data_IF_757729870978
#
_entry.id   IF_757729870978
#
_cell.length_a   1.000
_cell.length_b   1.000
_cell.length_c   1.000
_cell.angle_alpha   90.00
_cell.angle_beta   90.00
_cell.angle_gamma   90.00
#
_symmetry.space_group_name_H-M   'P 1'
#
loop_
_entity.id
_entity.type
_entity.pdbx_description
1 polymer ?
#
# COMPACT_ATOMS: atom_id res chain seq x y z
N UNK A 1 -0.39 -6.91 -64.67
CA UNK A 1 0.80 -7.84 -63.97
C UNK A 1 1.27 -7.39 -62.66
N UNK A 2 0.79 -5.91 -62.26
CA UNK A 2 1.16 -5.48 -60.98
C UNK A 2 0.39 -6.05 -59.50
N UNK A 3 -0.71 -6.35 -59.49
CA UNK A 3 -1.49 -6.91 -58.92
C UNK A 3 -1.08 -8.31 -58.14
N UNK A 4 -0.42 -9.02 -59.23
CA UNK A 4 -0.37 -10.79 -58.63
C UNK A 4 0.87 -10.67 -57.79
N UNK A 5 2.00 -9.75 -58.06
CA UNK A 5 3.41 -9.71 -57.72
C UNK A 5 2.97 -9.16 -55.49
N UNK A 6 2.21 -8.04 -55.44
CA UNK A 6 1.82 -7.45 -54.12
C UNK A 6 1.14 -8.69 -53.32
N UNK A 7 -0.09 -9.30 -53.97
CA UNK A 7 -0.31 -10.88 -53.35
C UNK A 7 0.57 -11.90 -52.91
N UNK A 8 1.38 -11.83 -54.06
CA UNK A 8 2.83 -13.35 -53.54
C UNK A 8 3.51 -12.74 -52.26
N UNK A 9 4.06 -11.73 -52.09
CA UNK A 9 4.71 -11.25 -50.70
C UNK A 9 3.72 -10.89 -49.78
N UNK A 10 2.71 -10.84 -50.04
CA UNK A 10 2.45 -10.49 -48.81
C UNK A 10 1.57 -11.73 -48.35
N UNK A 11 1.14 -13.15 -48.95
CA UNK A 11 1.33 -14.43 -48.83
C UNK A 11 2.57 -14.91 -47.63
N UNK A 12 3.99 -14.73 -48.64
CA UNK A 12 5.07 -15.04 -48.15
C UNK A 12 5.46 -14.68 -46.55
N UNK A 13 4.92 -13.12 -46.63
CA UNK A 13 5.35 -12.37 -45.45
C UNK A 13 4.51 -13.21 -44.17
N UNK A 14 3.00 -13.79 -44.57
CA UNK A 14 2.28 -14.07 -43.29
C UNK A 14 2.89 -15.43 -43.22
N UNK A 15 3.24 -16.31 -43.91
CA UNK A 15 3.95 -17.58 -43.47
C UNK A 15 4.85 -17.34 -43.05
N UNK A 16 5.73 -16.99 -43.29
CA UNK A 16 7.20 -16.33 -42.59
C UNK A 16 6.91 -16.00 -41.14
N UNK A 17 6.06 -15.13 -40.05
CA UNK A 17 5.64 -14.63 -39.48
C UNK A 17 5.08 -15.58 -38.85
N UNK A 18 4.19 -16.66 -39.33
CA UNK A 18 3.86 -18.00 -39.48
C UNK A 18 4.88 -18.94 -38.52
N UNK A 19 5.91 -19.17 -38.98
CA UNK A 19 7.19 -20.13 -38.60
C UNK A 19 7.50 -19.60 -37.49
N UNK A 20 8.13 -18.29 -37.72
CA UNK A 20 8.81 -16.99 -36.79
C UNK A 20 8.16 -17.30 -35.10
N UNK A 21 6.87 -17.33 -35.10
CA UNK A 21 6.29 -17.12 -34.04
C UNK A 21 6.44 -18.64 -32.92
N UNK A 22 6.99 -19.73 -33.29
CA UNK A 22 6.82 -21.19 -32.77
C UNK A 22 8.22 -21.27 -32.20
N UNK A 23 8.96 -20.59 -33.34
CA UNK A 23 10.43 -20.50 -33.20
C UNK A 23 11.00 -19.72 -31.39
N UNK A 24 10.27 -18.64 -31.80
CA UNK A 24 10.30 -17.73 -30.45
C UNK A 24 9.92 -18.60 -29.11
N UNK A 25 8.71 -18.93 -29.78
CA UNK A 25 8.06 -19.64 -28.40
C UNK A 25 8.94 -20.85 -28.03
N UNK A 26 9.41 -21.23 -28.34
CA UNK A 26 10.49 -22.72 -28.17
C UNK A 26 12.12 -21.96 -28.00
N UNK A 27 12.39 -21.02 -28.11
CA UNK A 27 13.77 -20.22 -27.59
C UNK A 27 13.05 -19.75 -26.02
N UNK A 28 12.20 -19.41 -25.40
CA UNK A 28 11.35 -19.08 -24.36
C UNK A 28 11.32 -20.18 -23.38
N UNK A 29 11.06 -21.14 -24.00
CA UNK A 29 10.60 -22.38 -23.02
C UNK A 29 12.57 -22.89 -22.55
N UNK A 30 13.29 -23.25 -23.66
CA UNK A 30 15.00 -23.27 -23.14
C UNK A 30 15.48 -21.88 -22.35
N UNK A 31 15.12 -20.82 -22.90
CA UNK A 31 15.61 -19.71 -21.72
C UNK A 31 14.97 -19.96 -20.20
N UNK A 32 13.76 -20.31 -20.13
CA UNK A 32 12.90 -20.71 -18.76
C UNK A 32 13.50 -21.95 -18.40
N UNK A 33 13.78 -22.81 -18.83
CA UNK A 33 14.60 -24.39 -18.80
C UNK A 33 15.57 -24.39 -17.90
N UNK A 34 16.91 -23.10 -18.65
CA UNK A 34 18.08 -22.83 -18.30
C UNK A 34 18.31 -22.55 -16.94
N UNK A 35 17.10 -21.22 -16.85
CA UNK A 35 16.91 -20.20 -15.20
C UNK A 35 16.61 -21.25 -14.40
N UNK A 36 15.45 -22.06 -14.86
CA UNK A 36 14.97 -23.06 -13.58
C UNK A 36 16.28 -24.06 -13.11
N UNK A 37 17.13 -24.76 -13.80
CA UNK A 37 18.08 -25.37 -13.41
C UNK A 37 19.29 -24.58 -12.71
N UNK A 38 19.86 -23.42 -13.56
CA UNK A 38 20.40 -23.30 -12.68
C UNK A 38 19.90 -22.41 -11.12
N UNK A 39 18.94 -21.87 -11.11
CA UNK A 39 18.35 -21.62 -9.46
C UNK A 39 18.45 -22.47 -9.05
N UNK A 40 17.76 -23.96 -9.00
CA UNK A 40 18.01 -25.10 -8.56
C UNK A 40 19.33 -25.39 -8.19
N UNK A 41 20.33 -25.74 -8.59
CA UNK A 41 21.93 -25.84 -8.66
C UNK A 41 22.19 -24.53 -7.59
N UNK A 42 21.91 -22.92 -7.99
CA UNK A 42 22.25 -22.46 -6.55
C UNK A 42 21.78 -22.62 -5.33
N UNK A 43 19.97 -22.78 -5.49
CA UNK A 43 19.91 -22.73 -4.25
C UNK A 43 20.28 -23.85 -3.34
N UNK A 44 20.91 -25.18 -4.09
CA UNK A 44 21.42 -26.52 -3.49
C UNK A 44 22.97 -26.17 -3.00
N UNK A 45 23.57 -25.22 -3.45
CA UNK A 45 24.93 -24.70 -3.30
C UNK A 45 24.73 -24.09 -1.75
N UNK A 46 24.04 -22.84 -1.64
CA UNK A 46 23.55 -21.94 -0.20
C UNK A 46 23.06 -22.94 0.71
N UNK A 47 22.72 -23.85 0.72
CA UNK A 47 22.31 -24.69 2.14
C UNK A 47 23.22 -25.26 2.72
N UNK A 48 24.58 -25.01 2.53
CA UNK A 48 26.22 -25.20 3.47
C UNK A 48 26.45 -24.28 4.12
N UNK A 49 26.00 -22.80 4.24
CA UNK A 49 26.15 -22.20 5.43
C UNK A 49 25.72 -21.73 6.60
N UNK A 50 25.86 -22.53 7.75
CA UNK A 50 25.68 -22.91 8.66
C UNK A 50 26.45 -21.29 9.09
N UNK A 51 25.93 -20.37 9.82
CA UNK A 51 26.59 -19.16 10.36
C UNK A 51 25.93 -19.61 12.29
N UNK A 52 26.97 -20.41 12.69
CA UNK A 52 26.91 -20.30 14.27
C UNK A 52 26.93 -19.16 14.53
N UNK A 53 26.16 -17.85 15.34
CA UNK A 53 26.01 -16.60 16.31
C UNK A 53 25.67 -17.33 17.13
N UNK A 54 26.72 -17.48 18.04
CA UNK A 54 26.89 -17.43 19.43
C UNK A 54 26.65 -16.41 20.21
N UNK A 55 25.40 -16.21 20.55
CA UNK A 55 25.38 -14.70 21.32
C UNK A 55 25.49 -14.97 22.87
N UNK A 56 26.79 -14.55 23.76
CA UNK A 56 26.81 -14.38 24.65
C UNK A 56 25.98 -13.86 25.69
N UNK A 57 25.68 -15.08 26.57
CA UNK A 57 24.91 -14.20 28.34
C UNK A 57 25.99 -12.82 28.90
N UNK A 58 25.35 -12.10 29.36
CA UNK A 58 25.82 -11.05 29.95
C UNK A 58 24.57 -10.73 31.27
N UNK A 59 25.01 -11.37 32.07
CA UNK A 59 23.84 -10.83 33.64
C UNK A 59 24.88 -9.71 34.57
N UNK A 60 24.10 -9.26 34.51
CA UNK A 60 24.66 -8.10 35.51
C UNK A 60 23.22 -8.19 37.24
N UNK A 61 23.75 -8.56 38.01
CA UNK A 61 23.04 -8.86 39.37
C UNK A 61 23.08 -7.78 39.90
N UNK A 62 22.02 -6.95 40.77
CA UNK A 62 22.59 -6.14 42.07
C UNK A 62 21.16 -5.76 42.61
N UNK A 63 21.06 -6.18 44.10
CA UNK A 63 19.78 -6.34 44.77
C UNK A 63 20.46 -6.20 46.34
N UNK A 64 20.09 -5.19 46.95
CA UNK A 64 19.52 -4.18 47.10
C UNK A 64 19.91 -3.04 48.95
N UNK A 65 19.27 -2.14 48.86
CA UNK A 65 19.45 -1.34 49.59
C UNK A 65 18.28 -0.76 50.36
N UNK A 66 17.88 -1.67 51.39
CA UNK A 66 16.41 -1.36 52.04
C UNK A 66 16.71 -0.10 52.94
N UNK A 67 15.51 0.73 53.13
CA UNK A 67 15.20 1.85 54.19
C UNK A 67 13.89 1.72 53.79
N UNK A 68 12.93 1.54 55.12
CA UNK A 68 11.40 1.79 54.99
C UNK A 68 11.12 2.45 56.37
N UNK A 69 10.21 3.10 56.83
CA UNK A 69 9.22 4.11 55.79
C UNK A 69 9.22 5.60 56.61
N UNK A 70 8.72 6.51 56.27
CA UNK A 70 7.86 7.36 57.16
C UNK A 70 6.57 7.28 56.48
N UNK A 71 5.11 7.01 57.08
CA UNK A 71 4.22 6.62 56.31
C UNK A 71 3.29 8.23 56.18
N UNK A 72 3.44 7.74 54.67
CA UNK A 72 2.90 8.99 54.24
C UNK A 72 1.65 8.16 53.39
N UNK A 73 0.23 8.30 53.08
CA UNK A 73 -0.96 8.29 53.44
C UNK A 73 -0.74 8.08 51.61
N UNK A 74 -1.24 6.68 50.84
CA UNK A 74 -0.84 6.54 49.39
C UNK A 74 -2.12 7.39 48.70
N UNK A 75 -1.09 8.43 48.29
CA UNK A 75 -1.71 8.96 47.05
C UNK A 75 -1.55 8.23 45.97
N UNK A 76 -2.44 7.84 45.15
CA UNK A 76 -2.93 6.70 44.24
C UNK A 76 -1.96 7.86 43.01
N UNK A 77 -1.15 7.77 42.95
CA UNK A 77 0.04 7.56 41.48
C UNK A 77 -0.72 6.74 40.22
N UNK A 78 -1.35 7.21 39.72
CA UNK A 78 -1.97 7.07 38.44
C UNK A 78 -0.59 6.93 37.60
N UNK A 79 -0.61 5.64 37.21
CA UNK A 79 0.88 6.03 36.15
C UNK A 79 0.69 6.75 34.99
N UNK A 80 1.41 7.78 34.96
CA UNK A 80 1.34 8.93 33.73
C UNK A 80 1.63 8.34 32.62
N UNK A 81 0.48 7.69 31.50
CA UNK A 81 0.06 7.39 30.29
C UNK A 81 1.24 7.93 29.30
N UNK A 82 1.34 9.31 29.70
CA UNK A 82 1.57 10.11 28.96
C UNK A 82 1.58 10.05 27.16
N UNK A 83 2.61 10.49 26.87
CA UNK A 83 2.37 10.11 25.10
C UNK A 83 2.52 8.73 24.73
N UNK A 84 3.15 8.07 25.32
CA UNK A 84 3.70 6.46 25.15
C UNK A 84 2.47 5.65 24.72
N UNK A 85 0.81 5.70 24.80
CA UNK A 85 -0.14 5.29 23.98
C UNK A 85 -0.04 6.23 22.15
N UNK A 86 0.69 6.62 22.09
CA UNK A 86 0.63 7.66 20.80
C UNK A 86 1.60 7.29 19.98
N UNK A 87 2.68 6.53 20.60
CA UNK A 87 3.52 5.43 19.92
C UNK A 87 3.14 4.32 19.93
N UNK A 88 2.31 3.68 20.53
CA UNK A 88 1.24 2.40 19.94
C UNK A 88 0.90 2.13 18.63
N UNK A 89 1.09 1.41 18.05
CA UNK A 89 0.95 0.98 16.96
C UNK A 89 -0.61 1.17 17.51
N UNK A 90 -1.89 1.98 16.22
CA UNK A 90 -3.34 1.67 16.72
C UNK A 90 -3.42 0.74 16.36
N UNK A 91 -4.62 -0.04 17.31
CA UNK A 91 -5.71 -1.17 16.32
C UNK A 91 -6.22 -1.01 15.51
N UNK A 92 -5.84 -1.47 14.53
CA UNK A 92 -6.75 -1.80 13.12
C UNK A 92 -8.35 -2.46 13.52
N UNK A 93 -8.04 -2.80 14.63
CA UNK A 93 -9.76 -3.59 14.40
C UNK A 93 -9.83 -2.43 15.64
N UNK A 94 -10.78 -1.56 15.26
CA UNK A 94 -11.87 -0.66 15.98
C UNK A 94 -13.30 -0.71 15.47
N UNK A 95 -14.28 -0.06 16.41
CA UNK A 95 -16.02 0.08 16.32
C UNK A 95 -16.06 1.34 15.60
N UNK A 96 -14.86 2.31 15.69
CA UNK A 96 -15.60 3.62 14.97
C UNK A 96 -16.28 3.54 13.45
N UNK A 97 -17.34 4.42 13.91
CA UNK A 97 -17.99 4.41 12.11
C UNK A 97 -16.88 5.33 11.05
N UNK A 98 -17.94 5.44 10.11
CA UNK A 98 -16.61 6.18 9.01
C UNK A 98 -16.92 7.44 9.14
N UNK A 99 -17.81 8.10 9.66
CA UNK A 99 -17.37 9.69 9.76
C UNK A 99 -16.52 9.86 11.43
N UNK A 100 -17.00 9.04 12.51
CA UNK A 100 -16.18 9.24 13.33
C UNK A 100 -14.33 8.95 12.68
N UNK A 101 -14.01 7.78 12.24
CA UNK A 101 -12.60 7.32 11.61
C UNK A 101 -12.47 8.50 11.01
N UNK A 102 -13.16 9.28 9.94
CA UNK A 102 -12.51 9.90 9.13
C UNK A 102 -12.34 11.31 9.77
N UNK A 103 -12.91 11.92 10.60
CA UNK A 103 -12.87 13.22 11.87
C UNK A 103 -11.17 12.56 12.52
N UNK A 104 -11.27 11.50 13.28
CA UNK A 104 -10.31 11.24 14.02
C UNK A 104 -8.70 11.39 12.96
N UNK A 105 -9.02 10.74 11.94
CA UNK A 105 -7.63 10.65 11.31
C UNK A 105 -7.44 12.14 10.35
N UNK A 106 -8.30 13.16 10.68
CA UNK A 106 -8.07 14.35 10.15
C UNK A 106 -7.41 15.56 11.01
N UNK A 107 -7.63 14.67 12.75
CA UNK A 107 -6.93 15.40 13.62
C UNK A 107 -5.25 15.85 13.31
N UNK A 108 -4.78 16.64 12.91
CA UNK A 108 -3.18 17.14 13.11
C UNK A 108 -2.79 18.11 14.23
N UNK A 109 -1.43 17.88 14.99
CA UNK A 109 -1.00 18.76 16.02
C UNK A 109 -0.87 19.89 15.12
N UNK A 110 -0.86 20.73 15.70
CA UNK A 110 -0.70 22.16 15.31
C UNK A 110 0.85 22.48 15.37
N UNK A 111 1.33 21.82 16.61
CA UNK A 111 2.75 21.97 16.89
C UNK A 111 3.22 20.51 15.77
N UNK A 112 4.60 20.94 15.22
CA UNK A 112 5.03 19.85 14.11
C UNK A 112 5.89 19.23 13.93
N UNK A 113 6.66 19.94 15.63
CA UNK A 113 7.82 19.11 16.72
C UNK A 113 7.29 18.27 17.64
N UNK A 114 7.51 16.73 17.29
CA UNK A 114 7.01 16.20 18.46
C UNK A 114 8.03 16.19 19.59
N UNK A 115 7.60 16.04 20.93
CA UNK A 115 8.30 15.51 21.91
C UNK A 115 8.82 14.58 22.12
N UNK A 116 8.94 13.27 21.17
CA UNK A 116 9.43 12.20 21.77
C UNK A 116 9.73 11.47 20.26
N UNK A 117 11.57 11.04 20.14
CA UNK A 117 11.55 10.39 19.63
C UNK A 117 10.75 8.89 18.54
N UNK A 118 10.53 8.87 17.50
CA UNK A 118 10.07 7.98 16.83
C UNK A 118 10.62 7.90 15.91
N UNK A 119 10.43 6.97 14.55
CA UNK A 119 11.20 6.31 13.66
C UNK A 119 9.61 6.35 12.52
N UNK A 120 9.45 7.54 11.51
CA UNK A 120 8.72 7.74 10.27
C UNK A 120 8.96 6.28 9.73
N UNK A 121 7.50 6.46 9.27
CA UNK A 121 7.17 4.89 8.57
C UNK A 121 6.49 5.14 7.45
N UNK A 122 6.56 4.14 6.75
CA UNK A 122 5.60 4.32 4.99
C UNK A 122 4.63 3.15 5.76
N UNK A 123 3.63 3.62 5.43
CA UNK A 123 1.97 2.54 4.80
C UNK A 123 1.79 2.07 3.68
N UNK A 124 2.11 0.98 3.82
CA UNK A 124 1.78 -0.11 2.61
C UNK A 124 0.48 -0.39 2.66
N UNK A 125 -0.99 0.25 1.73
CA UNK A 125 -2.06 0.18 1.40
C UNK A 125 -2.72 -0.97 0.81
N UNK A 126 -3.08 -1.92 0.70
CA UNK A 126 -3.31 -3.16 0.34
C UNK A 126 -4.87 -3.18 -0.32
N UNK A 127 -5.51 -2.89 -1.59
CA UNK A 127 -7.01 -2.63 -1.69
C UNK A 127 -7.07 -4.34 -2.58
N UNK A 128 -7.72 -5.03 -2.18
CA UNK A 128 -7.73 -6.23 -2.44
C UNK A 128 -9.23 -7.49 -2.62
N UNK A 129 -9.72 -7.86 -3.21
CA UNK A 129 -10.81 -8.61 -3.52
C UNK A 129 -10.64 -9.97 -2.77
N UNK A 130 -9.59 -10.79 -2.68
CA UNK A 130 -9.41 -11.84 -1.44
C UNK A 130 -7.96 -11.38 -0.92
N UNK A 131 -7.00 -12.84 -0.93
CA UNK A 131 -5.74 -12.85 -0.33
C UNK A 131 -5.07 -11.21 -1.11
N UNK A 132 -3.67 -11.30 -0.60
CA UNK A 132 -2.63 -10.41 -1.13
C UNK A 132 -1.43 -11.68 -1.72
N UNK A 133 -2.29 -11.89 -3.14
CA UNK A 133 -1.79 -13.31 -3.85
C UNK A 133 0.20 -13.11 -3.88
N UNK A 134 0.62 -12.16 -3.88
CA UNK A 134 2.38 -11.87 -3.45
C UNK A 134 2.39 -11.89 -2.40
N UNK A 135 1.71 -11.91 -1.31
CA UNK A 135 2.02 -12.36 -0.08
C UNK A 135 3.98 -12.40 0.21
N UNK A 136 4.26 -13.74 0.18
CA UNK A 136 5.11 -14.50 0.18
C UNK A 136 6.63 -13.62 -0.51
N UNK A 137 6.52 -12.95 -1.46
CA UNK A 137 7.07 -11.87 -1.97
C UNK A 137 7.11 -10.28 -1.32
N UNK A 138 6.34 -10.07 -0.78
CA UNK A 138 6.05 -9.13 0.23
C UNK A 138 6.54 -9.26 1.65
N UNK A 139 6.34 -10.50 2.48
CA UNK A 139 7.03 -10.98 3.39
C UNK A 139 8.43 -10.88 3.24
N UNK A 140 9.34 -11.05 1.84
CA UNK A 140 10.67 -11.50 1.51
C UNK A 140 11.25 -9.21 1.83
N UNK A 141 10.34 -8.41 0.91
CA UNK A 141 10.61 -7.55 1.29
C UNK A 141 10.69 -6.50 2.20
N UNK A 142 9.82 -7.14 3.22
CA UNK A 142 9.66 -6.20 5.07
C UNK A 142 10.60 -6.99 5.47
N UNK A 143 11.34 -8.36 5.21
CA UNK A 143 12.15 -9.31 6.42
C UNK A 143 12.96 -7.59 6.93
N UNK A 144 13.29 -8.02 7.94
CA UNK A 144 14.47 -6.94 9.08
C UNK A 144 14.26 -5.35 8.91
N UNK A 145 12.91 -4.93 8.61
CA UNK A 145 12.97 -3.71 8.61
C UNK A 145 11.61 -3.30 9.62
N UNK A 146 11.47 -4.67 10.04
CA UNK A 146 10.60 -3.66 11.44
C UNK A 146 10.38 -2.84 12.05
N UNK A 147 9.06 -1.56 12.12
CA UNK A 147 9.17 -0.48 12.98
C UNK A 147 9.22 0.53 11.75
N UNK A 148 9.51 0.21 10.67
CA UNK A 148 9.56 1.33 9.09
C UNK A 148 9.01 1.53 7.95
N UNK A 149 7.65 0.48 8.80
CA UNK A 149 6.67 0.38 7.63
C UNK A 149 5.44 0.08 8.59
N UNK A 150 4.15 0.04 8.22
CA UNK A 150 2.92 -0.43 8.41
C UNK A 150 2.27 -1.27 7.54
N UNK A 151 1.41 -2.15 7.41
CA UNK A 151 0.53 -2.54 6.61
C UNK A 151 -1.22 -2.32 7.25
N UNK A 152 -1.80 -1.84 5.78
CA UNK A 152 -3.42 -2.12 6.23
C UNK A 152 -3.37 -2.40 4.76
N UNK A 153 -4.63 -3.50 5.02
CA UNK A 153 -5.37 -4.71 4.30
C UNK A 153 -6.94 -4.39 4.16
N UNK A 154 -7.48 -3.32 3.00
CA UNK A 154 -9.10 -3.61 2.46
C UNK A 154 -9.32 -4.86 2.16
N UNK A 155 -10.02 -5.68 2.39
CA UNK A 155 -10.64 -6.82 1.39
C UNK A 155 -12.26 -6.96 1.10
N UNK A 156 -12.37 -7.45 0.11
CA UNK A 156 -13.80 -8.05 0.37
C UNK A 156 -14.42 -8.68 1.86
N UNK A 157 -15.90 -8.22 2.13
CA UNK A 157 -16.04 -8.82 3.32
C UNK A 157 -16.51 -10.16 3.32
N UNK A 158 -17.14 -10.58 1.84
CA UNK A 158 -17.35 -12.01 1.14
C UNK A 158 -15.98 -12.88 1.55
N UNK A 159 -14.99 -12.16 1.46
CA UNK A 159 -13.74 -13.24 1.63
C UNK A 159 -13.47 -13.47 2.88
N UNK A 160 -14.01 -14.96 3.09
CA UNK A 160 -14.15 -16.30 4.29
C UNK A 160 -12.39 -16.34 4.83
N UNK A 161 -11.51 -15.98 5.97
CA UNK A 161 -10.47 -16.00 5.77
C UNK A 161 -9.87 -17.35 6.40
N UNK A 162 -10.49 -18.31 5.28
CA UNK A 162 -10.07 -19.92 5.54
C UNK A 162 -8.30 -20.14 5.34
N UNK A 163 -7.88 -19.22 4.84
CA UNK A 163 -6.15 -19.35 4.77
C UNK A 163 -5.19 -18.85 5.89
N UNK A 164 -4.53 -19.20 6.45
CA UNK A 164 -3.80 -18.74 7.15
C UNK A 164 -3.21 -17.46 6.80
N UNK A 165 -3.40 -16.06 6.52
CA UNK A 165 -2.28 -15.12 6.39
C UNK A 165 -1.24 -14.68 6.79
N UNK A 166 -0.60 -14.58 5.84
CA UNK A 166 1.02 -14.20 5.95
C UNK A 166 1.39 -13.66 6.99
N UNK A 167 2.41 -14.33 7.79
CA UNK A 167 3.03 -13.04 8.83
C UNK A 167 2.91 -12.00 8.88
N UNK A 168 3.37 -11.76 8.15
CA UNK A 168 3.46 -9.97 8.38
C UNK A 168 2.22 -9.07 7.66
N UNK A 169 0.98 -9.90 7.20
CA UNK A 169 -0.41 -9.80 7.66
C UNK A 169 -0.98 -9.56 8.08
N UNK A 170 -0.79 -10.47 8.53
CA UNK A 170 -1.62 -11.21 10.16
C UNK A 170 -2.11 -9.74 10.99
N UNK A 171 -3.59 -9.49 11.03
CA UNK A 171 -4.10 -8.60 11.90
C UNK A 171 -4.19 -7.14 11.40
N UNK A 172 -3.27 -7.14 10.07
CA UNK A 172 -3.61 -6.24 9.18
C UNK A 172 -4.93 -5.86 8.57
N UNK A 173 -5.87 -6.26 8.38
CA UNK A 173 -7.26 -6.28 7.72
C UNK A 173 -8.04 -4.88 8.66
N UNK A 174 -8.53 -4.27 7.90
CA UNK A 174 -9.09 -2.71 8.39
C UNK A 174 -10.48 -3.18 8.15
N UNK A 175 -11.65 -2.54 9.14
CA UNK A 175 -13.03 -2.82 8.74
C UNK A 175 -13.27 -2.24 7.19
N UNK A 176 -13.56 -3.56 6.55
CA UNK A 176 -13.98 -3.32 5.18
C UNK A 176 -15.44 -3.36 4.55
N UNK A 177 -15.44 -2.37 3.55
CA UNK A 177 -16.81 -2.72 3.10
C UNK A 177 -17.05 -3.29 1.40
N UNK A 178 -17.92 -4.20 0.82
CA UNK A 178 -18.07 -4.50 -0.48
C UNK A 178 -17.78 -3.57 -1.34
N UNK A 179 -16.93 -3.57 -2.09
CA UNK A 179 -16.21 -2.33 -3.00
C UNK A 179 -16.61 -3.24 -4.59
N UNK A 180 -16.64 -2.61 -5.66
CA UNK A 180 -17.03 -2.85 -6.83
C UNK A 180 -15.94 -2.34 -7.99
N UNK A 181 -15.88 -2.68 -8.95
CA UNK A 181 -14.68 -2.21 -10.14
C UNK A 181 -15.79 -1.06 -10.44
N UNK A 182 -14.89 -0.12 -10.67
CA UNK A 182 -15.74 1.06 -11.26
C UNK A 182 -16.77 1.89 -10.84
N UNK A 183 -16.71 1.57 -9.46
CA UNK A 183 -17.82 2.29 -8.35
C UNK A 183 -17.33 3.45 -7.65
N UNK A 184 -17.79 4.07 -7.18
CA UNK A 184 -17.90 5.20 -6.48
C UNK A 184 -17.01 4.56 -5.34
N UNK A 185 -17.57 3.64 -4.27
CA UNK A 185 -16.93 2.80 -3.20
C UNK A 185 -15.88 2.41 -3.26
N UNK A 186 -15.15 2.38 -4.48
CA UNK A 186 -13.79 2.31 -4.70
C UNK A 186 -13.08 3.44 -4.13
N UNK A 187 -13.41 4.42 -4.23
CA UNK A 187 -12.81 5.72 -3.92
C UNK A 187 -12.95 5.56 -1.77
N UNK A 188 -14.17 5.08 -1.45
CA UNK A 188 -14.32 5.22 -0.14
C UNK A 188 -14.07 4.07 0.54
N UNK A 189 -13.17 2.95 -0.41
CA UNK A 189 -12.35 1.82 0.26
C UNK A 189 -10.60 2.60 0.30
N UNK A 190 -10.70 3.64 -0.63
CA UNK A 190 -9.23 4.18 -0.20
C UNK A 190 -9.25 5.11 0.80
N UNK A 191 -10.36 5.75 0.77
CA UNK A 191 -10.38 7.24 1.71
C UNK A 191 -10.13 5.97 3.08
N UNK A 192 -10.84 4.95 3.22
CA UNK A 192 -10.68 4.10 4.70
C UNK A 192 -9.49 3.63 4.90
N UNK A 193 -9.20 3.43 4.13
CA UNK A 193 -7.50 2.82 3.83
C UNK A 193 -6.55 3.64 5.09
N UNK A 194 -6.50 5.10 3.70
CA UNK A 194 -5.93 6.07 4.26
C UNK A 194 -5.97 7.11 5.93
N UNK A 195 -7.52 6.69 6.26
CA UNK A 195 -7.70 6.95 7.30
C UNK A 195 -7.86 6.06 8.38
N UNK A 196 -7.48 4.55 8.37
CA UNK A 196 -6.95 3.90 9.38
C UNK A 196 -5.43 3.99 9.28
N UNK A 197 -4.68 4.41 7.97
CA UNK A 197 -3.30 4.34 8.29
C UNK A 197 -2.82 5.77 9.17
N UNK A 198 -3.90 6.66 8.46
CA UNK A 198 -3.20 8.57 9.19
C UNK A 198 -3.13 8.00 11.13
N UNK A 199 -4.49 7.02 11.42
CA UNK A 199 -4.07 6.59 12.89
C UNK A 199 -2.96 6.94 13.29
N UNK A 200 -1.59 5.48 13.10
CA UNK A 200 -0.05 5.67 13.39
C UNK A 200 0.02 7.46 13.20
N UNK A 201 0.46 7.90 13.81
CA UNK A 201 1.40 9.20 13.84
C UNK A 201 2.74 9.09 12.87
N UNK A 202 3.45 8.12 13.22
CA UNK A 202 4.45 7.64 12.75
C UNK A 202 4.89 7.05 11.27
N UNK A 203 3.49 7.17 10.98
CA UNK A 203 3.50 6.86 9.06
C UNK A 203 3.68 8.34 8.36
N UNK A 204 4.56 8.77 7.62
CA UNK A 204 4.69 10.07 7.00
C UNK A 204 4.50 9.57 5.43
N UNK A 205 4.72 8.25 4.94
CA UNK A 205 4.31 8.18 3.21
C UNK A 205 3.08 7.22 3.70
N UNK A 206 2.34 6.97 2.09
CA UNK A 206 1.36 6.54 1.96
C UNK A 206 0.96 5.85 0.15
N UNK A 207 1.23 4.45 0.06
CA UNK A 207 1.42 3.59 -0.90
C UNK A 207 0.33 2.84 -1.45
N UNK A 208 -0.89 3.28 -2.43
CA UNK A 208 -1.75 2.48 -2.51
C UNK A 208 -1.27 1.14 -3.35
N UNK A 209 -1.68 -0.04 -2.98
CA UNK A 209 -1.69 -1.20 -3.49
C UNK A 209 -2.44 -1.96 -3.73
N UNK A 210 -2.31 -2.86 -5.14
CA UNK A 210 -3.79 -3.95 -5.40
C UNK A 210 -2.58 -5.26 -5.08
N UNK A 211 -3.87 -6.49 -4.66
CA UNK A 211 -3.38 -7.96 -4.66
C UNK A 211 -2.39 -8.12 -5.79
N UNK A 212 -2.28 -7.45 -7.07
CA UNK A 212 -0.70 -8.00 -7.88
C UNK A 212 -0.02 -7.30 -8.02
N UNK A 213 0.32 -5.66 -7.75
CA UNK A 213 1.21 -5.53 -7.14
C UNK A 213 2.83 -6.04 -6.28
N UNK A 214 3.77 -5.85 -7.32
CA UNK A 214 5.19 -6.44 -6.93
C UNK A 214 6.00 -5.38 -6.37
N UNK A 215 7.18 -5.56 -5.87
CA UNK A 215 8.15 -4.50 -5.54
C UNK A 215 9.11 -4.64 -6.30
N UNK A 216 9.81 -4.03 -7.49
CA UNK A 216 10.84 -3.99 -8.18
C UNK A 216 12.00 -3.65 -7.43
N UNK A 217 11.93 -2.73 -6.28
CA UNK A 217 13.50 -2.59 -5.76
C UNK A 217 13.34 -2.69 -4.49
N UNK A 218 14.45 -3.13 -3.47
CA UNK A 218 14.45 -3.79 -1.88
C UNK A 218 13.96 -2.37 -1.57
N UNK A 219 13.34 -2.83 0.20
CA UNK A 219 12.72 -1.76 0.80
C UNK A 219 13.97 -0.99 1.31
N UNK A 220 15.24 -0.60 1.67
CA UNK A 220 16.11 0.39 1.69
C UNK A 220 15.99 1.00 0.92
N UNK A 221 16.12 1.08 -0.60
CA UNK A 221 16.19 1.68 -1.58
C UNK A 221 14.44 2.78 -2.12
N UNK A 222 13.28 1.56 -1.56
CA UNK A 222 12.12 2.01 -1.53
C UNK A 222 11.93 3.62 -0.72
N UNK A 223 12.30 3.03 0.78
CA UNK A 223 11.91 3.67 2.26
C UNK A 223 13.10 5.15 1.80
N UNK A 224 14.35 4.73 1.45
CA UNK A 224 14.72 6.13 1.62
C UNK A 224 14.66 6.82 0.58
N UNK A 225 14.26 6.50 -0.95
CA UNK A 225 13.80 7.25 -1.79
C UNK A 225 12.30 8.29 -1.52
N UNK A 226 11.13 7.50 -0.79
CA UNK A 226 10.35 7.52 -0.62
C UNK A 226 10.53 8.98 1.19
N UNK A 227 11.08 8.43 2.10
CA UNK A 227 11.24 9.23 2.92
C UNK A 227 11.89 10.76 2.68
N UNK A 228 12.90 10.30 1.82
CA UNK A 228 13.87 11.69 1.30
C UNK A 228 13.37 12.27 0.20
N UNK A 229 12.07 12.15 -0.39
CA UNK A 229 11.42 13.08 -1.14
C UNK A 229 10.30 13.99 -0.79
N UNK A 230 10.99 15.60 -1.58
CA UNK A 230 9.66 16.41 -1.02
C UNK A 230 8.22 16.65 -1.38
N UNK A 231 8.01 15.74 -2.47
CA UNK A 231 6.89 15.14 -3.75
C UNK A 231 6.03 14.46 -3.20
N UNK A 232 4.96 15.03 -3.95
CA UNK A 232 3.45 13.35 -3.90
C UNK A 232 4.02 12.74 -5.67
N UNK A 233 3.66 11.56 -5.76
CA UNK A 233 3.79 10.85 -6.60
C UNK A 233 2.37 10.28 -7.23
N UNK A 234 1.52 10.83 -8.27
CA UNK A 234 0.20 10.50 -8.44
C UNK A 234 0.43 10.75 -10.15
N UNK A 235 -0.11 10.02 -10.83
CA UNK A 235 -0.61 10.39 -12.07
C UNK A 235 -1.25 11.26 -12.54
N UNK A 236 -1.52 12.52 -13.25
CA UNK A 236 -2.25 13.40 -13.13
C UNK A 236 -2.11 14.25 -14.76
N UNK A 237 -2.97 13.63 -16.03
CA UNK A 237 -2.80 14.49 -17.26
C UNK A 237 -3.99 14.98 -17.62
N UNK A 238 -3.78 15.67 -18.87
CA UNK A 238 -5.30 15.54 -19.76
C UNK A 238 -5.53 14.79 -20.30
N UNK A 239 -6.66 14.30 -20.71
CA UNK A 239 -7.20 13.58 -21.63
C UNK A 239 -8.09 13.76 -22.69
N UNK A 240 -8.43 13.74 -24.17
CA UNK A 240 -9.32 14.49 -24.68
C UNK A 240 -10.01 12.83 -25.12
N UNK A 241 -11.23 13.09 -25.53
CA UNK A 241 -12.06 11.54 -25.53
C UNK A 241 -12.82 11.13 -24.72
N UNK A 242 -13.70 10.07 -25.11
CA UNK A 242 -14.75 9.66 -24.10
C UNK A 242 -14.59 8.97 -22.83
N UNK A 243 -13.20 8.55 -22.67
CA UNK A 243 -12.57 7.99 -21.39
C UNK A 243 -11.58 9.28 -20.38
N UNK A 244 -11.97 10.33 -21.37
CA UNK A 244 -11.10 11.42 -20.56
C UNK A 244 -11.68 12.71 -20.10
N UNK A 245 -12.20 13.66 -20.65
CA UNK A 245 -12.94 14.97 -20.46
C UNK A 245 -14.36 14.36 -20.83
N UNK A 246 -14.83 13.49 -21.77
CA UNK A 246 -16.17 12.83 -22.01
C UNK A 246 -16.51 12.43 -20.85
N UNK A 247 -15.64 11.80 -19.97
CA UNK A 247 -16.13 11.44 -18.42
C UNK A 247 -16.20 12.38 -17.52
N UNK A 248 -16.13 13.79 -18.03
CA UNK A 248 -16.17 14.98 -16.63
C UNK A 248 -17.97 14.87 -17.02
N UNK A 249 -18.65 15.58 -15.74
CA UNK A 249 -19.97 16.00 -15.83
C UNK A 249 -20.21 17.69 -15.22
N UNK A 250 -20.86 18.30 -15.99
CA UNK A 250 -21.03 19.57 -15.78
C UNK A 250 -21.84 19.70 -14.67
N UNK A 251 -22.68 19.34 -13.93
CA UNK A 251 -23.02 19.08 -12.99
C UNK A 251 -21.94 19.49 -11.50
N UNK A 252 -20.60 18.95 -11.30
CA UNK A 252 -19.22 19.65 -10.94
C UNK A 252 -18.87 20.53 -10.76
N UNK A 253 -19.54 22.26 -11.55
CA UNK A 253 -19.45 23.08 -11.95
C UNK A 253 -20.20 23.81 -10.90
N UNK A 254 -20.07 25.19 -10.21
CA UNK A 254 -19.02 25.64 -10.54
C UNK A 254 -17.51 25.27 -9.52
N UNK A 255 -17.42 24.38 -8.85
CA UNK A 255 -16.77 23.50 -7.68
C UNK A 255 -15.02 23.38 -8.87
N UNK A 256 -15.55 22.37 -9.27
CA UNK A 256 -14.71 21.38 -9.85
C UNK A 256 -15.10 21.78 -11.81
N UNK A 257 -13.80 22.98 -12.25
CA UNK A 257 -13.90 23.45 -13.68
C UNK A 257 -13.64 22.03 -14.58
N UNK A 258 -14.32 22.48 -16.10
CA UNK A 258 -13.60 21.02 -16.68
C UNK A 258 -11.88 20.95 -17.21
N UNK A 259 -11.23 22.62 -16.84
CA UNK A 259 -9.93 22.83 -17.02
C UNK A 259 -8.75 22.30 -15.55
N UNK A 260 -9.67 21.63 -14.67
CA UNK A 260 -9.31 21.44 -13.11
C UNK A 260 -9.30 19.59 -13.84
N UNK A 261 -10.35 19.44 -14.42
CA UNK A 261 -10.41 17.74 -14.77
C UNK A 261 -9.07 17.27 -14.71
N UNK A 262 -8.82 16.19 -14.90
CA UNK A 262 -7.16 14.82 -14.94
C UNK A 262 -7.69 13.87 -14.96
N UNK A 263 -7.50 13.39 -15.68
CA UNK A 263 -6.82 11.35 -15.88
C UNK A 263 -5.86 11.77 -14.98
N UNK A 264 -6.10 10.08 -14.35
CA UNK A 264 -4.77 9.25 -13.44
C UNK A 264 -5.15 7.64 -13.21
N UNK A 265 -4.16 7.38 -12.52
CA UNK A 265 -3.77 6.24 -12.61
C UNK A 265 -4.84 6.13 -11.28
N UNK A 266 -4.97 4.82 -10.43
CA UNK A 266 -6.01 4.87 -8.99
C UNK A 266 -4.66 4.34 -8.30
N UNK A 267 -3.36 3.97 -8.41
CA UNK A 267 -1.98 4.07 -7.43
C UNK A 267 -1.61 5.26 -7.02
N UNK A 268 -1.49 5.52 -6.09
CA UNK A 268 -0.15 6.80 -5.38
C UNK A 268 0.83 6.32 -4.79
N UNK A 269 1.53 7.45 -4.66
CA UNK A 269 2.16 7.76 -3.31
C UNK A 269 1.93 9.02 -2.81
N UNK A 270 1.64 9.20 -1.55
CA UNK A 270 1.71 10.59 -1.16
C UNK A 270 2.26 10.32 0.37
N UNK A 271 2.33 11.65 1.04
CA UNK A 271 3.19 12.31 2.19
C UNK A 271 1.68 12.23 3.18
N UNK A 272 1.52 12.74 4.59
CA UNK A 272 0.68 12.78 5.18
C UNK A 272 0.04 14.17 5.17
N UNK A 273 0.81 15.18 4.65
CA UNK A 273 -0.53 16.52 4.47
C UNK A 273 -1.52 16.39 3.41
N UNK A 274 -0.79 15.53 2.39
CA UNK A 274 -1.56 14.94 1.23
C UNK A 274 -2.82 14.03 1.80
N UNK A 275 -2.38 13.20 2.44
CA UNK A 275 -3.30 12.23 2.91
C UNK A 275 -4.31 12.39 4.00
N UNK A 276 -4.00 13.37 4.90
CA UNK A 276 -5.09 13.96 5.50
C UNK A 276 -6.38 15.12 4.70
N UNK A 277 -5.43 16.25 3.68
CA UNK A 277 -6.25 16.50 2.93
C UNK A 277 -7.18 16.13 1.88
N UNK A 278 -6.95 14.75 1.73
CA UNK A 278 -8.08 13.72 1.33
C UNK A 278 -8.92 13.19 1.96
N UNK A 279 -8.54 12.94 3.55
CA UNK A 279 -9.41 11.87 4.40
C UNK A 279 -10.47 13.31 4.29
N UNK A 280 -9.87 14.11 4.84
CA UNK A 280 -10.78 15.44 5.30
C UNK A 280 -11.67 16.33 4.35
N UNK A 281 -11.57 16.00 3.07
CA UNK A 281 -11.97 16.86 1.76
C UNK A 281 -14.14 16.62 2.01
N UNK A 282 -14.28 18.12 1.69
CA UNK A 282 -15.98 17.93 2.36
C UNK A 282 -16.29 18.85 0.99
N UNK A 283 -15.40 19.28 0.01
CA UNK A 283 -15.48 20.06 -0.53
C UNK A 283 -15.72 19.58 -1.85
N UNK A 284 -14.72 18.72 -2.77
CA UNK A 284 -14.79 17.70 -3.71
C UNK A 284 -15.60 16.51 -3.90
N UNK A 285 -15.28 15.72 -3.08
CA UNK A 285 -15.38 14.42 -3.09
C UNK A 285 -16.79 14.02 -2.64
N UNK A 286 -18.41 14.97 -2.22
CA UNK A 286 -19.56 14.74 -1.79
C UNK A 286 -20.14 14.69 -3.82
N UNK A 287 -19.24 16.07 -4.61
CA UNK A 287 -19.49 15.89 -5.77
C UNK A 287 -19.13 14.64 -6.98
N UNK A 288 -18.72 13.82 -6.36
CA UNK A 288 -17.93 12.91 -7.36
C UNK A 288 -18.48 11.20 -7.12
N UNK A 289 -19.38 10.61 -6.44
CA UNK A 289 -20.49 10.00 -6.66
C UNK A 289 -21.66 10.00 -7.69
N UNK A 290 -22.18 10.86 -6.96
CA UNK A 290 -23.38 11.84 -8.02
C UNK A 290 -22.75 11.97 -9.37
N UNK A 291 -21.80 12.48 -9.67
CA UNK A 291 -21.41 12.80 -11.30
C UNK A 291 -20.89 10.94 -12.03
N UNK A 292 -20.32 10.44 -11.37
CA UNK A 292 -19.61 9.13 -11.56
C UNK A 292 -20.27 7.77 -11.82
N UNK A 293 -21.35 7.96 -11.00
CA UNK A 293 -22.70 6.48 -11.03
C UNK A 293 -23.24 5.68 -12.28
N UNK A 294 -23.26 7.04 -13.16
CA UNK A 294 -24.26 7.05 -14.43
C UNK A 294 -23.10 6.34 -15.74
N UNK A 295 -21.70 6.76 -15.24
CA UNK A 295 -20.25 6.83 -16.83
C UNK A 295 -19.70 5.85 -16.41
N UNK A 296 -19.70 5.04 -15.28
CA UNK A 296 -18.42 4.03 -14.98
C UNK A 296 -18.97 3.17 -15.60
N UNK A 297 -20.20 2.75 -16.21
CA UNK A 297 -20.50 1.24 -16.45
C UNK A 297 -20.36 1.41 -17.94
N UNK A 298 -19.55 1.99 -18.58
CA UNK A 298 -19.06 2.03 -20.32
C UNK A 298 -17.34 1.61 -20.61
#
# INVERSE_FOLDING_TARGET
MKGLKQSLATTFTKLFNAILQPINVLYFFFLFGCGLATGVILSSNLKSVSCNLLASQFSVSAAPTETVPLATLPAFKLPRTGLKEHLKVPDVKHDMDEKELLWRASMTPRIREYPFDRVPKVAFMFLTKGPVLMAPLWEKFFQGHEGMYSIYVHSSPSYNESKPESPVFHGRRIPSKDVQWGSTNLIEAERRLLANALLDISNQRFVLLSESCIPIFDFSTVYTHLMNSTKNHVESYVLNGPVGDGRYDPRMRPVIKIEQWRKGSQWFEMDRDLAIDVVSDQKYFPLVPEALQEKMLC
#
